data_IF_489484750380
#
_entry.id   IF_489484750380
#
_cell.length_a   1.000
_cell.length_b   1.000
_cell.length_c   1.000
_cell.angle_alpha   90.00
_cell.angle_beta   90.00
_cell.angle_gamma   90.00
#
_symmetry.space_group_name_H-M   'P 1'
#
loop_
_entity.id
_entity.type
_entity.pdbx_description
1 polymer ?
#
# COMPACT_ATOMS: atom_id res chain seq x y z
N UNK A 1 -7.48 6.22 -11.70
CA UNK A 1 -6.44 6.08 -12.41
C UNK A 1 -5.68 6.34 -11.04
N UNK A 2 -4.18 6.29 -11.17
CA UNK A 2 -3.21 5.79 -10.36
C UNK A 2 -2.26 7.42 -10.84
N UNK A 3 -2.81 8.12 -9.36
CA UNK A 3 -2.48 9.49 -9.66
C UNK A 3 -1.32 10.02 -8.93
N UNK A 4 -1.16 9.42 -7.45
CA UNK A 4 -0.11 9.75 -6.43
C UNK A 4 1.19 8.75 -6.72
N UNK A 5 2.35 9.96 -6.30
CA UNK A 5 3.59 9.25 -6.00
C UNK A 5 3.90 8.48 -5.00
N UNK A 6 4.71 7.77 -4.38
CA UNK A 6 5.03 6.77 -3.34
C UNK A 6 6.57 6.86 -3.41
N UNK A 7 7.34 7.32 -3.34
CA UNK A 7 8.78 7.53 -3.14
C UNK A 7 9.74 6.82 -2.13
N UNK A 8 10.30 5.70 -1.79
CA UNK A 8 11.15 5.31 -0.68
C UNK A 8 12.54 4.66 -1.33
N UNK A 9 13.11 5.27 -0.19
CA UNK A 9 14.67 4.90 -0.28
C UNK A 9 14.87 3.46 0.35
N UNK A 10 15.58 2.45 -0.54
CA UNK A 10 15.85 0.89 -0.37
C UNK A 10 16.81 0.89 -0.96
N UNK A 11 17.57 -0.20 -0.07
CA UNK A 11 19.07 -0.73 -0.54
C UNK A 11 19.23 -1.41 -1.77
N UNK A 12 20.11 -1.39 -2.54
CA UNK A 12 20.25 -2.84 -3.78
C UNK A 12 19.95 -3.64 -3.88
N UNK A 13 20.22 -4.40 -2.55
CA UNK A 13 19.59 -5.77 -2.04
C UNK A 13 18.03 -5.81 -2.13
N UNK A 14 17.69 -4.78 -1.35
CA UNK A 14 15.80 -4.87 -0.69
C UNK A 14 15.43 -4.78 -2.73
N UNK A 15 15.98 -3.64 -3.85
CA UNK A 15 15.89 -3.55 -5.14
C UNK A 15 15.43 -4.67 -5.64
N UNK A 16 16.86 -5.55 -5.56
CA UNK A 16 16.89 -6.97 -6.37
C UNK A 16 15.55 -8.17 -5.78
N UNK A 17 15.69 -8.06 -4.45
CA UNK A 17 14.68 -8.71 -3.72
C UNK A 17 12.98 -8.06 -4.66
N UNK A 18 13.03 -7.24 -4.40
CA UNK A 18 11.86 -6.69 -5.53
C UNK A 18 11.53 -7.54 -6.46
N UNK A 19 12.33 -7.11 -7.49
CA UNK A 19 12.46 -7.21 -8.93
C UNK A 19 12.29 -8.86 -9.01
N UNK A 20 13.28 -9.64 -8.09
CA UNK A 20 13.06 -10.89 -8.02
C UNK A 20 11.58 -11.36 -7.97
N UNK A 21 10.93 -11.25 -6.94
CA UNK A 21 9.56 -11.84 -6.54
C UNK A 21 8.74 -10.81 -7.23
N UNK A 22 9.17 -10.03 -7.87
CA UNK A 22 7.92 -9.21 -9.35
C UNK A 22 8.12 -10.29 -10.25
N UNK A 23 9.30 -10.54 -10.85
CA UNK A 23 9.44 -11.58 -11.94
C UNK A 23 8.70 -12.78 -11.70
N UNK A 24 8.94 -13.57 -10.35
CA UNK A 24 8.68 -14.80 -10.17
C UNK A 24 7.03 -14.72 -10.26
N UNK A 25 6.24 -13.76 -10.16
CA UNK A 25 4.72 -13.54 -9.82
C UNK A 25 4.37 -13.12 -11.40
N UNK A 26 5.10 -13.02 -12.43
CA UNK A 26 4.97 -12.15 -13.91
C UNK A 26 4.33 -10.62 -13.92
N UNK A 27 4.82 -9.71 -12.25
CA UNK A 27 4.01 -8.64 -12.69
C UNK A 27 5.06 -7.40 -12.40
N UNK A 28 5.04 -6.32 -12.13
CA UNK A 28 5.89 -5.32 -12.69
C UNK A 28 6.05 -4.77 -10.55
N UNK A 29 7.15 -4.27 -10.39
CA UNK A 29 7.80 -4.23 -9.10
C UNK A 29 6.76 -3.26 -8.10
N UNK A 30 5.82 -2.15 -9.07
CA UNK A 30 5.24 -1.45 -8.60
C UNK A 30 3.18 -2.35 -8.65
N UNK A 31 3.30 -2.81 -9.45
CA UNK A 31 2.30 -4.23 -9.21
C UNK A 31 2.32 -4.62 -8.10
N UNK A 32 3.57 -5.27 -7.41
CA UNK A 32 3.58 -5.65 -6.32
C UNK A 32 3.52 -5.19 -5.17
N UNK A 33 3.91 -3.99 -5.08
CA UNK A 33 3.62 -3.20 -4.22
C UNK A 33 2.21 -2.72 -4.31
N UNK A 34 1.85 -2.66 -5.33
CA UNK A 34 0.13 -2.49 -5.25
C UNK A 34 -0.70 -3.78 -4.56
N UNK A 35 -0.32 -4.77 -4.97
CA UNK A 35 -0.76 -5.72 -5.00
C UNK A 35 -0.89 -6.06 -2.95
N UNK A 36 0.70 -5.84 -2.41
CA UNK A 36 0.92 -5.92 -1.04
C UNK A 36 0.11 -4.78 -0.48
N UNK A 37 -0.12 -3.50 -0.94
CA UNK A 37 -0.62 -2.19 -0.16
C UNK A 37 -2.60 -2.72 -0.11
N UNK A 38 -2.96 -3.68 -1.31
CA UNK A 38 -4.00 -3.56 -1.48
C UNK A 38 -4.76 -4.79 -0.16
N UNK A 39 -4.14 -5.51 0.53
CA UNK A 39 -4.30 -6.68 1.32
C UNK A 39 -4.36 -5.92 3.19
N UNK A 40 -4.07 -4.28 2.68
CA UNK A 40 -4.17 -3.39 4.05
C UNK A 40 -5.82 -3.39 4.55
N UNK A 41 -6.37 -3.29 5.20
CA UNK A 41 -8.48 -2.67 5.81
C UNK A 41 -8.11 -1.71 5.13
N UNK A 42 -9.26 -1.31 5.04
CA UNK A 42 -9.70 0.15 4.01
C UNK A 42 -9.42 1.11 5.03
N UNK A 43 -9.07 2.35 4.52
CA UNK A 43 -8.69 3.32 5.23
C UNK A 43 -9.82 3.54 6.40
N UNK A 44 -9.64 3.48 7.69
CA UNK A 44 -10.78 4.57 8.87
C UNK A 44 -11.29 5.94 7.75
N UNK A 45 -12.24 5.83 7.79
CA UNK A 45 -12.68 7.51 7.94
C UNK A 45 -12.73 7.87 9.03
N UNK A 46 -11.68 9.34 9.25
CA UNK A 46 -11.77 9.68 11.11
C UNK A 46 -13.24 10.56 11.22
N UNK A 47 -13.85 10.70 9.87
CA UNK A 47 -14.84 11.61 10.33
C UNK A 47 -16.30 10.66 10.76
N UNK A 48 -16.14 9.57 10.89
CA UNK A 48 -17.22 9.08 11.12
C UNK A 48 -17.25 8.66 12.73
N UNK A 49 -16.16 8.70 13.35
CA UNK A 49 -16.02 8.09 14.80
C UNK A 49 -15.70 9.26 15.78
N UNK A 50 -16.34 10.06 15.55
CA UNK A 50 -17.08 11.40 16.47
C UNK A 50 -18.12 11.58 16.38
N UNK A 51 -19.31 10.92 16.09
CA UNK A 51 -20.85 11.29 16.60
C UNK A 51 -21.47 10.30 17.53
N UNK A 52 -20.64 9.56 18.23
CA UNK A 52 -21.04 8.53 19.51
C UNK A 52 -20.59 9.24 20.59
N UNK A 53 -20.93 10.20 21.34
CA UNK A 53 -20.80 11.17 22.00
C UNK A 53 -21.87 12.48 22.60
N UNK A 54 -23.97 11.82 22.61
CA UNK A 54 -24.39 12.85 22.86
C UNK A 54 -25.84 11.53 23.59
N UNK A 55 -25.77 10.88 24.26
CA UNK A 55 -26.82 10.06 25.18
C UNK A 55 -27.63 11.15 25.65
N UNK A 56 -28.87 11.34 26.05
CA UNK A 56 -29.73 12.49 26.51
C UNK A 56 -29.62 12.08 28.06
#
# INVERSE_FOLDING_TARGET
MKDKKLTIRITDFEKRQLEQEANRRGMTSSELIRSLIARFPDPRNPVRDSSLETKP
#
